data_IF_381206137972
#
_entry.id   IF_381206137972
#
_cell.length_a   1.000
_cell.length_b   1.000
_cell.length_c   1.000
_cell.angle_alpha   90.00
_cell.angle_beta   90.00
_cell.angle_gamma   90.00
#
_symmetry.space_group_name_H-M   'P 1'
#
loop_
_entity.id
_entity.type
_entity.pdbx_description
1 polymer ?
#
# COMPACT_ATOMS: atom_id res chain seq x y z
N UNK A 1 -22.22 -22.69 -22.44
CA UNK A 1 -23.38 -22.03 -21.29
C UNK A 1 -23.08 -22.76 -20.10
N UNK A 2 -22.61 -21.74 -19.30
CA UNK A 2 -22.48 -22.09 -17.92
C UNK A 2 -24.00 -22.30 -17.47
N UNK A 3 -24.37 -23.07 -16.75
CA UNK A 3 -25.54 -23.47 -16.31
C UNK A 3 -25.48 -22.58 -14.76
N UNK A 4 -26.90 -22.42 -14.65
CA UNK A 4 -26.96 -21.73 -13.21
C UNK A 4 -26.26 -22.44 -12.07
N UNK A 5 -26.63 -23.91 -12.23
CA UNK A 5 -25.59 -24.62 -11.29
C UNK A 5 -23.79 -24.63 -10.80
N UNK A 6 -23.70 -23.92 -11.62
CA UNK A 6 -22.07 -23.43 -11.46
C UNK A 6 -21.23 -22.43 -10.92
N UNK A 7 -22.32 -21.58 -10.39
CA UNK A 7 -21.99 -20.30 -10.08
C UNK A 7 -21.86 -19.75 -8.30
N UNK A 8 -20.43 -19.56 -8.16
CA UNK A 8 -20.45 -19.42 -6.51
C UNK A 8 -21.04 -17.93 -6.41
N UNK A 9 -21.97 -17.87 -5.09
CA UNK A 9 -22.58 -16.74 -4.72
C UNK A 9 -22.28 -16.39 -3.69
N UNK A 10 -21.89 -15.15 -2.70
CA UNK A 10 -21.92 -14.46 -1.86
C UNK A 10 -23.39 -14.25 -1.02
N UNK A 11 -23.34 -15.49 -0.04
CA UNK A 11 -24.22 -15.65 0.66
C UNK A 11 -23.84 -14.30 1.55
N UNK A 12 -23.34 -14.50 2.66
CA UNK A 12 -23.42 -13.30 3.65
C UNK A 12 -21.84 -12.34 3.59
N UNK A 13 -21.94 -11.37 4.40
CA UNK A 13 -20.43 -10.31 4.44
C UNK A 13 -20.46 -10.01 5.62
N UNK A 14 -19.60 -10.61 6.59
CA UNK A 14 -19.23 -10.52 7.96
C UNK A 14 -18.00 -9.67 8.38
N UNK A 15 -18.33 -8.77 9.55
CA UNK A 15 -17.06 -8.01 9.86
C UNK A 15 -17.17 -8.02 10.57
N UNK A 16 -15.37 -7.73 11.21
CA UNK A 16 -14.70 -7.79 12.27
C UNK A 16 -14.08 -6.67 13.16
N UNK A 17 -14.06 -6.03 13.96
CA UNK A 17 -13.27 -4.97 15.09
C UNK A 17 -12.18 -5.56 15.23
N UNK A 18 -10.90 -5.59 14.95
CA UNK A 18 -9.72 -6.38 15.35
C UNK A 18 -8.69 -4.74 15.89
N UNK A 19 -8.43 -5.34 16.90
CA UNK A 19 -7.75 -4.48 17.70
C UNK A 19 -6.39 -4.77 18.14
N UNK A 20 -5.09 -4.30 18.10
CA UNK A 20 -3.85 -4.37 19.26
C UNK A 20 -3.08 -3.31 19.59
N UNK A 21 -3.10 -3.54 21.44
CA UNK A 21 -2.28 -2.50 21.70
C UNK A 21 -0.94 -2.35 21.97
N UNK A 22 -0.59 -1.84 20.60
CA UNK A 22 0.94 -1.62 20.29
C UNK A 22 1.26 0.10 20.22
N UNK A 23 0.32 1.05 21.01
CA UNK A 23 0.87 2.15 22.00
C UNK A 23 1.56 2.13 22.84
N UNK A 24 1.31 0.54 23.98
CA UNK A 24 1.65 0.14 24.88
C UNK A 24 2.98 0.24 25.03
N UNK A 25 3.89 -0.21 23.88
CA UNK A 25 5.64 -0.83 23.67
C UNK A 25 5.96 0.29 22.59
N UNK A 26 5.10 1.47 21.90
CA UNK A 26 5.55 2.59 20.98
C UNK A 26 5.87 1.81 19.73
N UNK A 27 5.54 0.99 19.80
CA UNK A 27 5.64 0.05 18.11
C UNK A 27 5.23 0.80 17.21
N UNK A 28 5.25 1.56 15.89
CA UNK A 28 4.28 2.52 15.07
C UNK A 28 4.40 3.75 15.51
N UNK A 29 5.17 3.98 17.12
CA UNK A 29 5.06 5.51 17.12
C UNK A 29 5.89 6.11 16.51
N UNK A 30 5.60 7.28 15.87
CA UNK A 30 5.72 8.26 14.62
C UNK A 30 5.40 9.56 15.27
N UNK A 31 5.83 11.24 14.40
CA UNK A 31 5.34 12.55 14.78
C UNK A 31 4.54 12.34 14.78
N UNK A 32 3.90 12.37 14.03
CA UNK A 32 2.42 12.36 13.80
C UNK A 32 1.52 11.70 14.50
N UNK A 33 1.87 10.18 14.88
CA UNK A 33 1.01 9.45 15.44
C UNK A 33 1.60 8.64 16.64
N UNK A 34 1.30 9.87 17.82
CA UNK A 34 2.50 9.40 19.09
C UNK A 34 2.00 8.07 19.99
N UNK A 35 0.45 7.71 19.75
CA UNK A 35 0.45 6.35 20.54
C UNK A 35 -0.73 5.59 19.60
N UNK A 36 -0.22 4.76 18.28
CA UNK A 36 -1.20 4.15 17.21
C UNK A 36 -1.97 2.89 18.11
N UNK A 37 -2.75 2.16 18.07
CA UNK A 37 -2.98 0.94 18.50
C UNK A 37 -3.20 0.21 17.20
N UNK A 38 -2.55 -0.34 16.82
CA UNK A 38 -2.39 -1.13 15.07
C UNK A 38 -3.80 -2.00 15.27
N UNK A 39 -4.80 -2.24 13.89
CA UNK A 39 -6.15 -2.28 13.79
C UNK A 39 -6.39 -3.19 12.64
N UNK A 40 -7.10 -3.74 12.39
CA UNK A 40 -7.72 -4.20 11.15
C UNK A 40 -9.52 -4.07 10.97
N UNK A 41 -10.03 -3.06 9.88
CA UNK A 41 -11.07 -3.82 9.86
C UNK A 41 -11.58 -5.18 8.98
N UNK A 42 -11.90 -5.87 9.45
CA UNK A 42 -11.69 -7.38 8.61
C UNK A 42 -12.80 -7.71 7.94
N UNK A 43 -13.18 -8.41 6.89
CA UNK A 43 -13.94 -8.34 6.62
C UNK A 43 -14.36 -10.39 5.96
N UNK A 44 -15.04 -10.98 5.96
CA UNK A 44 -15.30 -12.34 5.28
C UNK A 44 -16.38 -12.42 4.49
N UNK A 45 -16.49 -12.76 3.25
CA UNK A 45 -17.59 -13.12 2.48
C UNK A 45 -17.27 -14.63 2.53
N UNK A 46 -18.62 -14.99 2.65
CA UNK A 46 -19.06 -16.54 2.81
C UNK A 46 -19.78 -16.93 1.61
N UNK A 47 -19.74 -17.62 1.22
CA UNK A 47 -20.07 -18.83 0.00
C UNK A 47 -21.51 -19.41 -0.16
N UNK A 48 -22.25 -19.83 -1.02
CA UNK A 48 -22.87 -20.62 -1.22
C UNK A 48 -22.04 -22.67 -0.91
N UNK A 49 -20.91 -22.34 -0.94
CA UNK A 49 -19.91 -23.31 -0.48
C UNK A 49 -19.16 -22.93 0.41
N UNK A 50 -19.71 -24.04 1.61
CA UNK A 50 -18.99 -23.68 3.00
C UNK A 50 -17.65 -23.81 3.52
N UNK A 51 -17.41 -24.12 2.54
CA UNK A 51 -15.44 -24.52 2.31
C UNK A 51 -14.70 -23.17 1.56
N UNK A 52 -15.08 -22.18 1.19
CA UNK A 52 -14.65 -21.24 -0.12
C UNK A 52 -15.19 -19.98 0.84
N UNK A 53 -14.39 -19.50 1.22
CA UNK A 53 -14.63 -18.08 1.84
C UNK A 53 -13.45 -17.01 1.43
N UNK A 54 -14.02 -15.85 0.97
CA UNK A 54 -12.85 -14.51 1.04
C UNK A 54 -12.78 -13.60 1.99
N UNK A 55 -11.51 -13.81 2.27
CA UNK A 55 -10.72 -12.87 3.06
C UNK A 55 -10.20 -11.30 3.17
N UNK A 56 -10.62 -10.18 3.25
CA UNK A 56 -9.86 -8.52 3.28
C UNK A 56 -9.86 -8.08 4.74
N UNK A 57 -8.81 -6.97 4.47
CA UNK A 57 -9.13 -6.32 5.60
C UNK A 57 -8.69 -5.02 5.08
N UNK A 58 -8.77 -3.60 6.23
CA UNK A 58 -8.12 -2.67 6.03
C UNK A 58 -7.41 -2.47 7.05
N UNK A 59 -6.16 -1.41 6.97
CA UNK A 59 -5.36 -1.13 7.86
C UNK A 59 -5.83 -0.23 8.64
N UNK A 60 -6.18 0.07 10.12
CA UNK A 60 -6.02 1.60 10.78
C UNK A 60 -5.11 1.35 11.96
N UNK A 61 -5.36 2.54 12.71
CA UNK A 61 -4.20 2.90 13.88
C UNK A 61 -5.21 3.44 15.23
N UNK A 62 -5.81 2.41 14.99
CA UNK A 62 -7.10 2.27 16.47
C UNK A 62 -8.16 3.30 16.10
N UNK A 63 -8.51 4.19 16.71
CA UNK A 63 -9.61 4.80 16.61
C UNK A 63 -10.05 5.28 15.23
N UNK A 64 -11.81 4.92 15.01
CA UNK A 64 -12.11 4.97 13.93
C UNK A 64 -12.04 3.69 12.99
N UNK A 65 -11.58 2.34 13.85
CA UNK A 65 -11.24 1.26 12.82
C UNK A 65 -13.18 0.83 12.54
N UNK A 66 -14.29 1.08 13.77
CA UNK A 66 -15.20 0.79 13.91
C UNK A 66 -15.84 1.49 12.84
N UNK A 67 -15.82 2.73 12.38
CA UNK A 67 -15.96 3.21 11.11
C UNK A 67 -15.71 2.35 9.53
N UNK A 68 -14.32 2.37 9.36
CA UNK A 68 -13.83 1.17 8.20
C UNK A 68 -15.43 -0.11 8.25
N UNK A 69 -15.54 -0.40 9.03
CA UNK A 69 -15.97 -1.61 9.79
C UNK A 69 -17.44 -1.20 9.08
N UNK A 70 -18.22 -0.31 9.75
CA UNK A 70 -19.42 0.45 9.27
C UNK A 70 -19.65 0.79 8.06
N UNK A 71 -18.64 0.92 7.33
CA UNK A 71 -18.74 1.00 5.83
C UNK A 71 -18.42 0.16 4.74
N UNK A 72 -17.90 -1.04 5.68
CA UNK A 72 -18.16 -2.20 4.96
C UNK A 72 -19.50 -3.12 4.61
N UNK A 73 -20.39 -3.28 5.82
CA UNK A 73 -21.76 -3.01 6.10
C UNK A 73 -22.44 -2.17 5.41
N UNK A 74 -22.46 -1.31 5.21
CA UNK A 74 -22.87 -0.58 4.31
C UNK A 74 -22.86 -0.89 2.79
N UNK A 75 -21.96 -1.78 2.40
CA UNK A 75 -21.91 -1.93 0.82
C UNK A 75 -22.52 -3.59 0.77
N UNK A 76 -22.92 -3.97 2.00
CA UNK A 76 -23.59 -5.62 1.78
C UNK A 76 -24.77 -5.63 1.01
N UNK A 77 -25.42 -4.40 0.36
CA UNK A 77 -26.24 -4.48 -0.53
C UNK A 77 -25.89 -4.71 -1.95
N UNK A 78 -24.56 -4.50 -2.37
CA UNK A 78 -23.79 -4.73 -3.76
C UNK A 78 -23.06 -5.88 -3.83
N UNK A 79 -23.12 -6.55 -2.20
CA UNK A 79 -21.94 -7.41 -2.37
C UNK A 79 -22.87 -9.45 -2.53
N UNK A 80 -23.32 -9.14 -1.32
CA UNK A 80 -23.90 -10.34 -0.98
C UNK A 80 -25.24 -10.82 -2.49
N UNK A 81 -24.99 -11.62 -2.37
CA UNK A 81 -25.58 -12.32 -4.05
C UNK A 81 -25.08 -12.28 -5.18
N UNK A 82 -24.15 -11.35 -5.55
CA UNK A 82 -23.04 -11.77 -6.25
C UNK A 82 -22.25 -12.76 -6.54
N UNK A 83 -22.05 -13.01 -7.95
CA UNK A 83 -21.55 -14.05 -8.75
C UNK A 83 -19.77 -14.08 -8.48
N UNK A 84 -18.98 -14.66 -7.90
CA UNK A 84 -17.50 -14.82 -8.27
C UNK A 84 -17.42 -14.85 -9.72
N UNK A 85 -17.94 -15.80 -10.60
CA UNK A 85 -17.57 -15.76 -11.69
C UNK A 85 -17.98 -14.53 -12.69
N UNK A 86 -18.95 -13.20 -12.09
CA UNK A 86 -18.99 -12.00 -12.74
C UNK A 86 -17.99 -11.44 -12.17
N UNK A 87 -17.54 -11.18 -11.34
CA UNK A 87 -16.15 -10.64 -10.90
C UNK A 87 -14.53 -10.89 -12.04
N UNK A 88 -14.59 -12.57 -11.67
CA UNK A 88 -13.69 -13.17 -12.92
C UNK A 88 -13.68 -12.71 -14.01
N UNK A 89 -14.99 -12.37 -14.87
CA UNK A 89 -15.22 -12.49 -15.98
C UNK A 89 -15.15 -11.03 -16.28
N UNK A 90 -15.49 -10.18 -15.29
CA UNK A 90 -14.93 -8.31 -15.83
C UNK A 90 -14.55 -7.89 -14.52
N UNK A 91 -13.49 -8.08 -13.85
CA UNK A 91 -12.70 -7.11 -12.60
C UNK A 91 -12.95 -5.91 -12.60
N UNK A 92 -12.41 -5.18 -13.79
CA UNK A 92 -12.75 -3.85 -13.83
C UNK A 92 -14.31 -3.11 -13.74
N UNK A 93 -15.03 -3.64 -14.42
CA UNK A 93 -16.12 -3.35 -14.24
C UNK A 93 -16.84 -3.60 -13.26
N UNK A 94 -16.99 -5.04 -12.34
CA UNK A 94 -17.60 -5.18 -10.57
C UNK A 94 -16.65 -3.55 -9.91
N UNK A 95 -15.54 -3.25 -10.16
CA UNK A 95 -14.37 -2.42 -9.26
C UNK A 95 -15.48 -1.38 -9.72
N UNK A 96 -15.98 -1.34 -10.58
CA UNK A 96 -16.87 0.27 -10.66
C UNK A 96 -18.09 0.04 -10.06
N UNK A 97 -18.71 -0.79 -10.67
CA UNK A 97 -19.53 -1.32 -9.87
C UNK A 97 -19.50 -0.85 -8.12
N UNK A 98 -18.77 -1.42 -7.80
CA UNK A 98 -18.74 -1.62 -5.79
C UNK A 98 -18.43 0.32 -5.84
N UNK A 99 -17.49 0.71 -6.57
CA UNK A 99 -17.00 2.14 -6.36
C UNK A 99 -18.08 3.49 -6.77
N UNK A 100 -19.53 2.62 -7.34
CA UNK A 100 -20.38 3.37 -8.03
C UNK A 100 -21.44 3.79 -7.72
N UNK A 101 -21.79 3.11 -6.58
CA UNK A 101 -23.12 3.64 -5.94
C UNK A 101 -23.08 4.76 -6.01
N UNK A 102 -24.60 5.51 -6.02
CA UNK A 102 -24.91 6.89 -6.10
C UNK A 102 -25.07 7.47 -5.02
N UNK A 103 -25.39 6.62 -3.93
CA UNK A 103 -25.41 7.36 -2.68
C UNK A 103 -24.06 7.48 -2.01
N UNK A 104 -23.88 5.87 -1.46
CA UNK A 104 -22.22 5.66 -1.14
C UNK A 104 -21.05 6.84 -1.50
N UNK A 105 -21.13 7.02 -2.50
CA UNK A 105 -20.41 8.38 -3.50
C UNK A 105 -20.03 9.69 -2.49
N UNK A 106 -21.32 10.02 -2.23
CA UNK A 106 -21.24 11.30 -1.45
C UNK A 106 -20.28 11.22 -0.66
N UNK A 107 -20.18 10.59 0.06
CA UNK A 107 -19.81 10.46 1.96
C UNK A 107 -18.25 9.58 1.43
N UNK A 108 -17.86 9.49 0.23
CA UNK A 108 -16.66 9.11 -0.14
C UNK A 108 -16.39 8.24 -1.31
N UNK A 109 -16.38 9.55 -2.85
CA UNK A 109 -15.72 8.88 -3.75
C UNK A 109 -14.52 8.97 -3.85
N UNK A 110 -13.91 7.62 -4.09
CA UNK A 110 -13.01 7.04 -3.97
C UNK A 110 -11.62 7.58 -3.18
N UNK A 111 -12.17 7.78 -2.09
CA UNK A 111 -11.18 8.20 -0.44
C UNK A 111 -12.05 8.00 0.88
N UNK A 112 -11.18 7.98 1.63
CA UNK A 112 -11.64 8.18 3.24
C UNK A 112 -12.00 6.74 3.68
N UNK A 113 -12.88 6.22 4.51
CA UNK A 113 -13.24 5.13 5.00
C UNK A 113 -14.00 4.18 4.29
N UNK A 114 -14.90 4.74 3.27
CA UNK A 114 -15.85 4.56 2.65
C UNK A 114 -14.69 3.33 1.49
N UNK A 115 -13.86 4.30 1.08
CA UNK A 115 -12.57 3.54 -0.10
C UNK A 115 -11.99 2.79 0.49
N UNK A 116 -11.20 3.00 1.76
CA UNK A 116 -10.75 1.76 2.78
C UNK A 116 -11.71 0.31 2.93
N UNK A 117 -12.94 0.53 2.84
CA UNK A 117 -13.73 -0.55 3.29
C UNK A 117 -13.85 -1.04 1.97
N UNK A 118 -13.88 -0.27 0.84
CA UNK A 118 -13.92 -0.77 -0.53
C UNK A 118 -13.11 -1.74 -0.87
N UNK A 119 -11.54 -1.09 -0.74
CA UNK A 119 -10.29 -2.22 -0.92
C UNK A 119 -10.21 -3.40 0.14
N UNK A 120 -10.93 -3.08 0.85
CA UNK A 120 -10.63 -4.55 1.75
C UNK A 120 -11.91 -5.85 0.87
N UNK A 121 -12.89 -4.92 1.08
CA UNK A 121 -13.87 -6.03 0.04
C UNK A 121 -13.66 -6.42 -1.08
N UNK A 122 -12.71 -5.92 -2.17
CA UNK A 122 -12.18 -5.98 -3.42
C UNK A 122 -11.05 -6.89 -3.29
N UNK A 123 -10.30 -6.68 -2.51
CA UNK A 123 -9.20 -7.81 -2.22
C UNK A 123 -10.11 -8.99 -1.57
N UNK A 124 -10.96 -9.08 -0.59
CA UNK A 124 -12.06 -10.89 -0.30
C UNK A 124 -12.37 -11.36 -1.70
N UNK A 125 -12.71 -10.79 -2.62
CA UNK A 125 -12.99 -11.08 -3.87
C UNK A 125 -11.78 -11.87 -4.57
N UNK A 126 -10.89 -11.05 -4.44
CA UNK A 126 -9.48 -11.84 -4.46
C UNK A 126 -9.18 -13.20 -4.69
N UNK A 127 -9.17 -13.09 -2.92
CA UNK A 127 -8.91 -14.27 -2.04
C UNK A 127 -9.85 -15.22 -2.16
N UNK A 128 -11.09 -15.00 -2.74
CA UNK A 128 -11.75 -15.96 -2.88
C UNK A 128 -11.42 -16.95 -4.31
N UNK A 129 -11.04 -16.03 -5.50
CA UNK A 129 -10.88 -16.07 -6.48
C UNK A 129 -9.50 -17.02 -6.80
N UNK A 130 -8.52 -16.52 -5.98
CA UNK A 130 -7.43 -17.14 -5.57
C UNK A 130 -7.13 -18.71 -5.29
N UNK A 131 -8.40 -18.54 -4.15
CA UNK A 131 -8.71 -20.03 -3.24
C UNK A 131 -9.18 -21.47 -4.28
N UNK A 132 -10.37 -20.62 -5.21
CA UNK A 132 -11.10 -21.29 -5.94
C UNK A 132 -10.36 -22.05 -7.23
N UNK A 133 -9.15 -21.26 -7.59
CA UNK A 133 -7.99 -21.37 -8.53
C UNK A 133 -6.76 -22.50 -7.65
N UNK A 134 -6.94 -22.67 -6.42
CA UNK A 134 -5.85 -23.39 -5.92
C UNK A 134 -4.39 -22.26 -6.42
N UNK A 135 -4.54 -20.85 -6.34
CA UNK A 135 -3.13 -20.24 -6.52
C UNK A 135 -3.30 -19.24 -5.58
N UNK A 136 -1.46 -18.77 -5.32
CA UNK A 136 -1.88 -17.87 -4.57
C UNK A 136 -2.00 -16.23 -5.60
N UNK A 137 -2.86 -15.05 -5.11
CA UNK A 137 -2.58 -14.18 -5.84
C UNK A 137 -1.59 -13.70 -6.64
N UNK A 138 -0.65 -13.29 -6.20
CA UNK A 138 0.32 -13.07 -7.21
C UNK A 138 0.65 -13.47 -8.55
N UNK A 139 0.52 -15.14 -8.32
CA UNK A 139 0.46 -16.11 -9.50
C UNK A 139 -0.38 -16.25 -10.39
N UNK A 140 -2.29 -15.95 -9.70
CA UNK A 140 -3.11 -15.59 -10.49
C UNK A 140 -3.26 -14.84 -11.30
N UNK A 141 -2.78 -13.64 -10.80
CA UNK A 141 -2.46 -12.69 -11.97
C UNK A 141 -1.54 -12.39 -12.59
N UNK A 142 -0.51 -13.23 -12.26
CA UNK A 142 0.79 -13.68 -12.81
C UNK A 142 0.96 -14.06 -14.25
N UNK A 143 -0.32 -15.36 -14.01
CA UNK A 143 -0.52 -16.16 -15.35
C UNK A 143 -1.63 -15.71 -16.46
N UNK A 144 -2.45 -14.59 -15.91
CA UNK A 144 -2.88 -13.82 -16.69
C UNK A 144 -2.30 -13.59 -18.00
N UNK A 145 -3.16 -13.54 -19.07
CA UNK A 145 -2.23 -12.65 -20.31
C UNK A 145 -2.66 -11.15 -19.99
N UNK A 146 -1.85 -10.57 -20.98
CA UNK A 146 -1.46 -8.91 -20.84
C UNK A 146 -2.82 -8.09 -21.34
N UNK A 147 -3.90 -8.27 -21.80
CA UNK A 147 -5.16 -8.31 -22.31
C UNK A 147 -5.86 -8.81 -20.69
N UNK A 148 -6.27 -9.46 -20.15
CA UNK A 148 -6.94 -9.74 -19.03
C UNK A 148 -6.25 -8.60 -17.43
N UNK A 149 -4.61 -8.73 -17.15
CA UNK A 149 -4.61 -7.71 -16.47
C UNK A 149 -4.99 -6.32 -16.22
N UNK A 150 -4.78 -5.81 -18.21
CA UNK A 150 -5.13 -4.46 -18.19
C UNK A 150 -6.90 -4.44 -17.92
N UNK A 151 -7.36 -5.67 -18.18
CA UNK A 151 -9.31 -5.63 -17.80
C UNK A 151 -9.16 -5.62 -16.56
N UNK A 152 -8.41 -5.85 -15.47
CA UNK A 152 -8.45 -5.54 -14.33
C UNK A 152 -8.38 -4.34 -13.60
N UNK A 153 -7.96 -3.50 -14.62
CA UNK A 153 -8.12 -1.80 -14.29
C UNK A 153 -9.23 -1.21 -14.71
N UNK A 154 -9.18 0.17 -14.13
CA UNK A 154 -10.61 0.56 -14.63
C UNK A 154 -9.77 2.03 -15.02
N UNK A 155 -10.01 2.87 -16.31
CA UNK A 155 -9.50 3.23 -16.62
C UNK A 155 -10.08 5.08 -16.44
N UNK A 156 -11.29 4.71 -15.62
CA UNK A 156 -12.09 6.09 -15.50
C UNK A 156 -11.31 7.41 -14.63
N UNK A 157 -10.69 8.53 -15.62
CA UNK A 157 -10.01 9.77 -15.05
C UNK A 157 -8.63 9.42 -15.36
N UNK A 158 -7.88 8.26 -15.99
CA UNK A 158 -6.44 8.15 -16.04
C UNK A 158 -5.85 7.93 -17.50
N UNK A 159 -7.10 8.08 -18.41
CA UNK A 159 -6.69 8.18 -20.25
C UNK A 159 -6.08 9.17 -20.38
N UNK A 160 -5.92 9.89 -19.67
CA UNK A 160 -4.34 11.49 -19.87
C UNK A 160 -3.67 11.08 -19.79
N UNK A 161 -3.27 9.78 -18.63
CA UNK A 161 -1.83 9.71 -18.24
C UNK A 161 -1.65 7.58 -18.29
N UNK A 162 -2.82 6.87 -18.46
CA UNK A 162 -2.39 5.67 -19.18
C UNK A 162 -3.87 5.29 -19.53
N UNK A 163 -3.55 4.82 -21.09
CA UNK A 163 -4.94 4.59 -22.25
C UNK A 163 -4.71 2.53 -21.68
N UNK A 164 -5.80 1.85 -22.03
CA UNK A 164 -5.99 0.41 -22.24
C UNK A 164 -4.60 0.17 -22.66
N UNK A 165 -4.29 0.38 -23.96
CA UNK A 165 -3.84 0.14 -25.21
C UNK A 165 -2.14 0.40 -24.69
N UNK A 166 -2.00 1.27 -23.90
CA UNK A 166 -0.58 1.75 -23.27
C UNK A 166 -0.36 0.18 -22.28
N UNK A 167 -1.51 -0.04 -21.51
CA UNK A 167 -0.98 -1.08 -20.38
C UNK A 167 -1.02 -2.05 -20.73
N UNK A 168 -1.22 -2.56 -21.97
CA UNK A 168 -1.49 -4.00 -22.65
C UNK A 168 0.71 -3.95 -23.05
N UNK A 169 0.43 -2.93 -24.06
CA UNK A 169 2.41 -3.29 -24.24
C UNK A 169 2.72 -2.84 -23.20
N UNK A 170 3.18 -2.24 -22.26
CA UNK A 170 3.64 -2.39 -20.87
C UNK A 170 4.36 -3.91 -20.32
N UNK A 171 2.75 -4.56 -20.10
CA UNK A 171 2.56 -6.00 -20.20
C UNK A 171 2.92 -6.83 -21.13
N UNK A 172 3.10 -6.58 -22.37
CA UNK A 172 3.68 -7.35 -23.23
C UNK A 172 4.95 -7.31 -23.42
N UNK A 173 5.77 -6.18 -22.95
CA UNK A 173 7.11 -5.88 -23.01
C UNK A 173 7.71 -6.82 -21.62
N UNK A 174 6.80 -6.47 -20.64
CA UNK A 174 7.11 -7.55 -19.51
C UNK A 174 7.00 -9.04 -19.59
N UNK A 175 6.43 -8.85 -20.51
CA UNK A 175 6.41 -10.85 -20.52
C UNK A 175 7.72 -11.88 -20.72
N UNK A 176 8.89 -10.91 -21.49
CA UNK A 176 10.31 -11.53 -21.34
C UNK A 176 10.68 -11.15 -19.87
N UNK A 177 11.45 -12.05 -19.59
CA UNK A 177 11.95 -12.41 -18.17
C UNK A 177 11.07 -12.92 -17.23
N UNK A 178 9.73 -13.26 -17.56
CA UNK A 178 8.38 -13.39 -16.71
C UNK A 178 8.74 -14.60 -16.02
N UNK A 179 9.42 -15.86 -16.15
CA UNK A 179 9.75 -17.31 -16.12
C UNK A 179 10.57 -17.14 -15.11
N UNK A 180 11.86 -15.93 -15.05
CA UNK A 180 13.26 -16.06 -14.59
C UNK A 180 12.72 -14.80 -13.15
N UNK A 181 11.72 -14.01 -12.98
CA UNK A 181 11.32 -13.39 -12.00
C UNK A 181 10.47 -14.24 -10.83
N UNK A 182 9.37 -15.15 -11.62
CA UNK A 182 8.85 -16.01 -10.92
C UNK A 182 9.76 -17.23 -10.22
N UNK A 183 10.93 -17.65 -11.01
CA UNK A 183 11.64 -18.39 -10.18
C UNK A 183 12.17 -17.67 -9.24
N UNK A 184 12.72 -16.81 -9.48
CA UNK A 184 13.13 -16.08 -8.11
C UNK A 184 12.42 -15.48 -7.00
N UNK A 185 11.29 -15.36 -7.25
CA UNK A 185 10.70 -15.02 -6.34
C UNK A 185 10.05 -16.22 -5.46
N UNK A 186 9.96 -17.24 -6.15
CA UNK A 186 9.87 -18.76 -5.49
C UNK A 186 10.87 -19.44 -4.70
N UNK A 187 12.26 -18.72 -5.26
CA UNK A 187 13.44 -19.10 -4.22
C UNK A 187 13.72 -18.29 -3.05
N UNK A 188 13.67 -16.80 -3.46
CA UNK A 188 14.20 -16.41 -2.78
C UNK A 188 12.86 -14.87 -1.89
N UNK A 189 12.04 -15.12 -2.36
CA UNK A 189 10.99 -14.49 -1.83
C UNK A 189 10.80 -12.79 -2.35
N UNK A 190 10.20 -12.20 -1.71
CA UNK A 190 9.73 -10.74 -1.99
C UNK A 190 11.09 -9.58 -1.14
N UNK A 191 11.81 -8.92 -1.73
CA UNK A 191 12.36 -8.17 -0.98
C UNK A 191 12.15 -7.10 -0.34
N UNK A 192 12.17 -6.71 1.00
CA UNK A 192 11.99 -6.04 1.63
C UNK A 192 12.67 -5.18 2.75
N UNK A 193 11.99 -4.13 3.13
CA UNK A 193 13.64 -2.98 4.02
C UNK A 193 12.60 -3.03 5.62
N UNK A 194 13.15 -2.65 6.61
CA UNK A 194 12.75 -2.49 7.77
C UNK A 194 12.64 -1.31 8.22
N UNK A 195 11.33 -0.93 9.01
CA UNK A 195 11.51 0.12 10.07
C UNK A 195 11.54 -0.18 11.62
N UNK A 196 11.19 -1.23 11.69
CA UNK A 196 11.64 -1.73 13.50
C UNK A 196 12.49 -1.22 14.28
N UNK A 197 13.67 -0.85 14.33
CA UNK A 197 14.29 -0.16 14.76
C UNK A 197 14.17 1.64 15.00
N UNK A 198 13.33 1.79 14.20
CA UNK A 198 13.11 3.41 13.61
C UNK A 198 12.20 4.16 14.31
N UNK A 199 11.16 3.28 15.09
CA UNK A 199 10.04 4.39 15.90
C UNK A 199 10.91 5.33 16.64
N UNK A 200 9.61 5.91 16.78
CA UNK A 200 10.19 7.50 18.09
C UNK A 200 9.58 6.88 19.55
N UNK A 201 10.83 7.34 20.63
CA UNK A 201 10.28 7.06 21.69
C UNK A 201 11.18 5.56 21.95
N UNK A 202 12.37 4.89 21.11
CA UNK A 202 13.26 3.78 21.90
C UNK A 202 14.22 4.95 22.34
N UNK A 203 14.75 4.01 23.55
CA UNK A 203 16.54 4.74 23.94
C UNK A 203 17.46 4.08 22.86
N UNK A 204 18.68 4.42 23.21
CA UNK A 204 19.64 4.59 22.17
C UNK A 204 20.27 3.28 22.26
N UNK A 205 19.92 2.25 23.59
CA UNK A 205 20.29 0.79 23.46
C UNK A 205 19.39 0.21 22.96
N UNK A 206 18.30 -0.17 22.93
CA UNK A 206 17.35 -0.74 21.94
C UNK A 206 17.09 -0.62 20.51
N UNK A 207 17.70 0.98 20.13
CA UNK A 207 17.78 1.45 19.11
C UNK A 207 19.03 0.54 18.29
N UNK A 208 20.00 0.72 19.06
CA UNK A 208 21.27 0.03 18.68
C UNK A 208 21.07 -1.20 18.34
N UNK A 209 20.49 -2.13 19.48
CA UNK A 209 20.45 -3.56 19.44
C UNK A 209 19.29 -3.46 17.95
N UNK A 210 17.94 -3.12 17.62
CA UNK A 210 17.16 -3.59 16.91
C UNK A 210 17.84 -2.85 15.58
N UNK A 211 18.64 -1.65 15.42
CA UNK A 211 19.87 -1.62 13.89
C UNK A 211 20.37 -2.83 13.69
N UNK A 212 21.35 -3.49 14.94
CA UNK A 212 22.38 -4.71 14.78
C UNK A 212 21.31 -6.12 14.43
N UNK A 213 19.99 -6.11 14.87
CA UNK A 213 19.19 -7.45 14.38
C UNK A 213 18.63 -7.51 13.46
N UNK A 214 18.66 -6.28 13.03
CA UNK A 214 18.21 -5.75 11.74
C UNK A 214 18.82 -6.45 10.67
N UNK A 215 20.96 -5.92 10.77
CA UNK A 215 21.69 -6.29 10.22
C UNK A 215 21.69 -7.92 10.13
N UNK A 216 21.33 -8.77 11.40
CA UNK A 216 21.70 -9.89 11.66
C UNK A 216 20.97 -11.05 10.95
N UNK A 217 19.86 -10.01 10.48
CA UNK A 217 18.49 -10.93 9.87
C UNK A 217 19.00 -10.79 7.96
N UNK A 218 19.72 -9.79 8.03
CA UNK A 218 20.20 -9.76 6.29
C UNK A 218 19.39 -8.12 5.58
N UNK A 219 19.24 -7.88 6.40
CA UNK A 219 18.45 -6.65 6.03
C UNK A 219 19.44 -5.34 5.38
N UNK A 220 19.48 -5.28 3.77
CA UNK A 220 20.29 -3.91 3.68
C UNK A 220 19.84 -2.43 3.40
N UNK A 221 18.30 -2.14 4.27
CA UNK A 221 17.65 -1.24 4.07
C UNK A 221 16.87 -0.87 5.39
N UNK A 222 17.04 0.08 6.16
CA UNK A 222 16.45 0.29 7.34
C UNK A 222 15.86 1.94 7.60
N UNK A 223 14.49 1.76 7.75
CA UNK A 223 13.65 3.27 7.87
C UNK A 223 14.04 3.97 9.46
N UNK A 224 13.81 5.31 9.25
CA UNK A 224 13.97 5.50 11.05
C UNK A 224 12.85 6.80 10.68
N UNK A 225 12.04 6.35 11.82
CA UNK A 225 11.21 7.33 11.88
C UNK A 225 11.70 8.80 12.43
N UNK A 226 11.63 10.48 11.64
CA UNK A 226 11.59 11.58 12.19
C UNK A 226 10.76 12.53 12.56
N UNK A 227 10.90 13.94 12.35
CA UNK A 227 10.41 14.67 12.69
C UNK A 227 9.81 15.73 13.52
N UNK A 228 10.14 14.34 14.72
CA UNK A 228 9.28 15.21 16.30
C UNK A 228 10.25 16.16 16.47
N UNK A 229 11.61 16.23 16.74
CA UNK A 229 12.90 17.02 17.40
C UNK A 229 13.95 16.97 16.77
N UNK A 230 14.65 18.09 16.35
CA UNK A 230 15.40 17.69 15.23
C UNK A 230 17.12 17.49 15.68
N UNK A 231 17.60 17.75 16.93
CA UNK A 231 18.46 17.50 18.07
C UNK A 231 18.28 15.92 18.28
N UNK A 232 17.61 15.70 18.54
CA UNK A 232 16.83 14.20 18.55
C UNK A 232 16.98 13.26 17.48
N UNK A 233 16.24 13.65 16.47
CA UNK A 233 17.00 13.14 14.88
C UNK A 233 18.16 13.08 14.67
N UNK A 234 19.13 14.27 14.81
CA UNK A 234 20.33 13.86 13.97
C UNK A 234 21.16 12.98 15.42
N UNK A 235 20.86 12.37 16.85
CA UNK A 235 21.55 12.01 17.19
C UNK A 235 21.29 10.65 17.04
N UNK A 236 19.67 9.99 16.64
CA UNK A 236 19.50 8.67 16.30
C UNK A 236 19.55 8.32 14.96
N UNK A 237 19.87 9.14 14.13
CA UNK A 237 20.64 8.87 12.54
C UNK A 237 22.04 8.65 12.51
N UNK A 238 23.04 9.54 13.75
CA UNK A 238 24.26 9.64 14.45
C UNK A 238 24.06 7.65 14.78
N UNK A 239 23.76 7.79 15.07
CA UNK A 239 23.27 6.19 15.72
C UNK A 239 22.81 4.93 14.63
N UNK A 240 22.11 5.47 14.17
CA UNK A 240 21.60 4.46 13.32
C UNK A 240 23.01 4.00 12.25
N UNK A 241 23.44 5.09 11.75
CA UNK A 241 24.30 4.88 10.63
C UNK A 241 25.65 4.58 11.02
N UNK A 242 26.13 5.03 12.40
CA UNK A 242 27.24 4.71 12.96
C UNK A 242 27.20 2.30 13.13
N UNK A 243 25.84 2.28 13.32
CA UNK A 243 25.43 1.01 13.95
C UNK A 243 25.72 -0.01 12.29
N UNK A 244 24.80 0.38 11.22
CA UNK A 244 24.52 -0.20 9.85
C UNK A 244 25.74 0.23 8.87
N UNK A 245 26.47 1.28 9.52
CA UNK A 245 27.43 1.51 8.52
C UNK A 245 27.34 2.33 7.33
N UNK A 246 28.13 2.43 6.16
CA UNK A 246 28.35 3.56 4.70
C UNK A 246 27.93 3.01 4.24
N UNK A 247 27.89 1.51 3.60
CA UNK A 247 27.40 0.63 2.29
C UNK A 247 26.05 0.67 2.74
N UNK A 248 25.19 0.65 3.79
CA UNK A 248 23.65 0.15 3.84
C UNK A 248 23.09 1.34 3.66
N UNK A 249 21.57 0.92 3.43
CA UNK A 249 20.51 2.57 2.63
C UNK A 249 20.17 2.62 3.97
N UNK A 250 19.84 3.64 4.27
CA UNK A 250 19.50 4.62 5.37
C UNK A 250 17.87 5.56 5.26
N UNK A 251 16.98 5.23 5.27
CA UNK A 251 15.77 6.05 5.04
C UNK A 251 15.40 6.50 6.06
N UNK A 252 14.71 8.09 6.36
CA UNK A 252 13.94 8.95 6.42
C UNK A 252 12.49 8.94 6.59
N UNK A 253 11.47 9.21 7.28
CA UNK A 253 9.87 9.38 7.53
C UNK A 253 9.22 10.02 8.43
N UNK A 254 9.19 11.27 8.07
CA UNK A 254 8.26 12.20 8.77
C UNK A 254 6.97 12.23 8.80
N UNK A 255 6.00 11.02 8.22
CA UNK A 255 4.80 10.71 8.44
C UNK A 255 3.92 12.50 8.33
N UNK A 256 4.39 12.98 7.10
CA UNK A 256 3.73 14.14 7.11
C UNK A 256 4.06 15.47 8.22
N UNK A 257 4.46 15.54 8.94
CA UNK A 257 4.60 16.40 10.20
C UNK A 257 5.16 17.52 9.31
N UNK A 258 6.01 18.33 8.78
CA UNK A 258 5.77 19.05 8.62
C UNK A 258 5.45 19.64 7.34
N UNK A 259 5.65 21.11 7.20
CA UNK A 259 5.41 22.13 6.09
C UNK A 259 6.18 22.28 4.72
N UNK A 260 6.62 22.72 4.38
CA UNK A 260 7.11 22.30 2.79
C UNK A 260 8.59 23.22 3.07
N UNK A 261 8.48 24.66 3.76
CA UNK A 261 10.10 25.12 3.68
C UNK A 261 10.83 24.39 5.26
N UNK A 262 9.91 23.82 6.36
CA UNK A 262 9.87 23.03 7.09
C UNK A 262 10.87 22.14 6.96
N UNK A 263 10.13 21.21 5.85
CA UNK A 263 10.73 19.92 5.34
C UNK A 263 12.05 20.29 4.53
N UNK A 264 12.21 20.83 3.71
CA UNK A 264 13.76 21.52 3.08
C UNK A 264 14.69 22.07 4.04
N UNK A 265 14.66 22.32 5.37
CA UNK A 265 15.36 22.79 6.06
C UNK A 265 15.46 21.65 6.48
N UNK A 266 15.19 20.96 7.12
CA UNK A 266 15.43 19.37 8.17
C UNK A 266 15.73 18.26 7.16
N UNK A 267 15.49 18.07 6.32
CA UNK A 267 16.33 17.19 5.39
C UNK A 267 17.47 17.58 4.81
N UNK A 268 18.07 18.86 4.49
CA UNK A 268 19.15 19.51 4.12
C UNK A 268 19.94 19.11 5.41
N UNK A 269 19.18 19.86 6.98
CA UNK A 269 20.12 19.34 7.88
C UNK A 269 20.70 17.81 8.34
N UNK A 270 19.40 16.63 7.76
CA UNK A 270 19.33 15.43 8.07
C UNK A 270 20.64 14.58 7.03
N UNK A 271 21.16 15.28 5.74
CA UNK A 271 21.49 14.98 5.04
C UNK A 271 23.00 14.22 4.93
N UNK A 272 24.00 14.82 6.45
CA UNK A 272 24.80 14.14 6.54
C UNK A 272 24.78 12.51 7.24
N UNK A 273 23.35 12.14 7.11
CA UNK A 273 23.60 10.70 7.10
C UNK A 273 22.50 9.73 6.09
N UNK A 274 22.90 10.62 4.76
CA UNK A 274 23.44 10.09 3.86
C UNK A 274 21.68 9.24 3.50
N UNK A 275 20.58 10.00 3.89
CA UNK A 275 19.56 9.28 3.75
C UNK A 275 19.38 8.91 1.96
N UNK A 276 18.83 7.52 1.67
CA UNK A 276 18.26 7.51 0.33
C UNK A 276 16.77 7.89 0.04
N UNK A 277 16.25 8.51 0.46
CA UNK A 277 14.65 8.83 0.63
C UNK A 277 14.37 9.47 2.13
N UNK A 278 13.59 10.48 1.39
CA UNK A 278 12.74 11.29 2.68
C UNK A 278 11.42 10.60 2.28
N UNK A 279 10.63 10.27 3.08
CA UNK A 279 9.16 9.51 3.13
C UNK A 279 8.06 10.33 3.68
N UNK A 280 7.10 10.82 3.10
CA UNK A 280 5.83 11.66 2.89
C UNK A 280 6.38 13.14 3.97
N UNK A 281 6.95 13.66 3.30
CA UNK A 281 7.88 14.86 4.06
C UNK A 281 6.77 16.28 4.22
N UNK A 282 5.46 16.41 4.07
CA UNK A 282 4.39 16.85 3.91
C UNK A 282 2.98 16.53 3.58
N UNK A 283 1.93 17.54 3.81
CA UNK A 283 0.50 16.51 3.31
C UNK A 283 0.50 15.83 2.38
N UNK A 284 0.02 14.35 2.70
CA UNK A 284 -0.62 13.76 1.50
C UNK A 284 -1.31 13.95 0.17
N UNK A 285 -1.64 15.06 0.42
CA UNK A 285 -2.59 15.64 -0.80
C UNK A 285 -1.63 16.72 -1.79
N UNK A 286 -0.48 17.53 -0.95
CA UNK A 286 0.16 18.56 -1.52
C UNK A 286 1.08 17.93 -2.58
N UNK A 287 1.01 18.07 -3.61
CA UNK A 287 1.74 17.62 -4.92
C UNK A 287 2.45 18.11 -5.25
N UNK A 288 2.69 20.03 -5.31
CA UNK A 288 2.93 21.06 -5.40
C UNK A 288 3.85 21.22 -4.13
N UNK A 289 3.74 21.06 -3.05
CA UNK A 289 4.67 20.86 -2.22
C UNK A 289 5.98 19.77 -1.94
N UNK A 290 5.02 18.67 -2.43
CA UNK A 290 5.87 17.66 -2.66
C UNK A 290 7.21 18.07 -3.43
N UNK A 291 6.85 18.40 -5.06
CA UNK A 291 7.76 19.00 -5.90
C UNK A 291 8.76 20.08 -5.43
N UNK A 292 8.16 20.75 -4.76
CA UNK A 292 9.19 22.06 -4.69
C UNK A 292 10.44 21.43 -3.58
N UNK A 293 9.88 20.63 -2.24
CA UNK A 293 10.93 19.92 -1.43
C UNK A 293 11.87 19.22 -2.20
N UNK A 294 11.32 18.51 -3.01
CA UNK A 294 12.02 17.32 -3.88
C UNK A 294 13.21 18.19 -4.88
N UNK A 295 12.35 19.61 -5.79
CA UNK A 295 13.92 20.34 -6.15
C UNK A 295 14.94 21.13 -5.15
N UNK A 296 14.78 21.28 -4.02
CA UNK A 296 15.51 21.46 -2.98
C UNK A 296 16.71 21.19 -1.87
N UNK A 297 16.27 19.48 -1.82
CA UNK A 297 17.01 18.53 -0.92
C UNK A 297 17.88 17.86 -1.79
N UNK A 298 18.55 18.37 -2.71
CA UNK A 298 19.49 17.09 -3.64
C UNK A 298 19.25 16.18 -4.01
N UNK A 299 20.15 15.23 -3.64
CA UNK A 299 20.35 13.76 -3.92
C UNK A 299 19.62 12.88 -3.27
N UNK A 300 18.47 13.60 -2.14
CA UNK A 300 17.70 12.60 -1.36
C UNK A 300 16.52 12.31 -2.35
N UNK A 301 15.99 11.54 -2.21
CA UNK A 301 14.36 11.40 -3.11
C UNK A 301 13.76 11.09 -1.74
N UNK A 302 12.37 11.60 -2.66
CA UNK A 302 11.33 11.85 -2.34
C UNK A 302 10.19 10.59 -2.56
N UNK A 303 9.92 9.43 -1.67
CA UNK A 303 8.80 8.94 -1.49
C UNK A 303 7.50 9.14 -0.51
N UNK A 304 6.78 8.67 -1.62
CA UNK A 304 5.08 8.78 -0.73
C UNK A 304 4.31 8.00 -1.31
N UNK A 305 3.16 7.67 -0.54
CA UNK A 305 2.06 7.34 -1.63
C UNK A 305 1.09 6.16 -0.29
N UNK A 306 1.84 5.61 1.17
CA UNK A 306 1.13 4.81 2.34
C UNK A 306 -0.48 5.55 2.31
N UNK A 307 -0.68 7.12 2.38
CA UNK A 307 -1.48 8.43 2.54
C UNK A 307 -2.50 8.48 1.35
N UNK A 308 -1.99 8.09 0.66
CA UNK A 308 -2.21 8.37 -1.23
C UNK A 308 -3.65 7.54 -1.01
N UNK A 309 -4.73 8.68 -1.26
CA UNK A 309 -6.21 8.09 -1.11
C UNK A 309 -7.03 7.01 -2.12
N UNK A 310 -6.29 7.66 -3.90
CA UNK A 310 -6.85 6.78 -4.92
C UNK A 310 -5.93 7.14 -5.70
N UNK A 311 -5.69 6.39 -6.66
CA UNK A 311 -5.28 6.25 -8.07
C UNK A 311 -4.89 7.88 -8.77
N UNK A 312 -5.83 8.35 -9.08
CA UNK A 312 -5.70 9.86 -9.77
C UNK A 312 -4.77 10.42 -8.67
N UNK A 313 -4.46 10.28 -7.54
CA UNK A 313 -3.59 11.83 -6.56
C UNK A 313 -1.82 10.52 -7.32
N UNK A 314 -2.02 9.57 -6.88
CA UNK A 314 -0.66 8.82 -7.70
C UNK A 314 -0.75 9.66 -9.14
N UNK A 315 -1.59 9.59 -10.18
CA UNK A 315 -1.23 10.12 -11.23
C UNK A 315 -0.77 11.14 -11.17
N UNK A 316 -1.31 12.17 -10.23
CA UNK A 316 -0.71 13.57 -10.09
C UNK A 316 0.54 13.87 -9.64
N UNK A 317 0.99 12.91 -8.65
CA UNK A 317 2.27 12.94 -7.87
C UNK A 317 3.00 12.40 -8.86
N UNK A 318 3.10 11.52 -9.99
CA UNK A 318 3.98 10.71 -10.74
C UNK A 318 3.88 11.73 -11.97
N UNK A 319 3.01 12.30 -12.68
CA UNK A 319 3.22 13.04 -13.97
C UNK A 319 3.39 14.17 -13.60
N UNK A 320 3.75 15.02 -12.52
CA UNK A 320 3.90 15.98 -11.98
C UNK A 320 5.55 16.20 -11.79
N UNK A 321 6.17 15.46 -11.82
CA UNK A 321 7.10 14.76 -11.07
C UNK A 321 7.36 15.05 -9.94
N UNK A 322 6.67 14.87 -9.12
CA UNK A 322 6.49 15.67 -7.64
C UNK A 322 6.99 14.22 -6.84
N UNK A 323 7.10 13.23 -6.74
CA UNK A 323 7.69 12.08 -6.14
C UNK A 323 8.41 11.10 -7.43
N UNK A 324 9.99 10.75 -6.59
CA UNK A 324 10.71 9.85 -7.02
C UNK A 324 10.78 8.09 -7.04
N UNK A 325 10.02 8.19 -5.92
CA UNK A 325 9.75 6.36 -5.78
C UNK A 325 8.01 6.40 -5.12
N UNK A 326 7.52 5.63 -5.71
CA UNK A 326 5.89 5.47 -5.58
C UNK A 326 6.02 3.98 -4.44
N UNK A 327 4.89 4.67 -3.50
CA UNK A 327 5.04 3.62 -2.18
C UNK A 327 3.03 3.64 -2.43
N UNK A 328 2.97 2.60 -2.58
CA UNK A 328 1.39 1.69 -2.88
C UNK A 328 1.20 1.04 -1.21
N UNK A 329 0.21 1.25 -0.59
CA UNK A 329 -0.28 0.04 -0.19
C UNK A 329 -1.57 -0.39 -0.39
N UNK A 330 -1.28 -1.75 0.31
CA UNK A 330 -2.26 -2.54 -0.39
C UNK A 330 -3.80 -2.45 0.42
N UNK A 331 -4.10 -1.71 1.22
CA UNK A 331 -5.10 -1.87 2.06
C UNK A 331 -5.63 -0.16 2.14
N UNK A 332 -4.92 0.97 1.61
CA UNK A 332 -5.11 2.53 1.54
C UNK A 332 -6.52 2.39 0.46
N UNK A 333 -6.12 1.89 -1.17
CA UNK A 333 -6.88 2.06 -2.08
C UNK A 333 -7.96 1.05 -2.10
N UNK A 334 -8.56 1.34 -3.32
CA UNK A 334 -9.83 0.21 -3.53
C UNK A 334 -9.54 -1.07 -4.04
N UNK A 335 -8.46 -1.95 -3.11
CA UNK A 335 -8.02 -2.86 -3.27
C UNK A 335 -7.01 -3.24 -4.64
N UNK A 336 -6.92 -4.60 -5.21
CA UNK A 336 -5.91 -4.84 -6.04
C UNK A 336 -6.18 -4.73 -7.71
N UNK A 337 -7.20 -3.69 -7.78
CA UNK A 337 -7.40 -3.14 -9.15
C UNK A 337 -6.71 -2.08 -9.31
N UNK A 338 -7.13 -1.11 -8.16
CA UNK A 338 -6.89 0.13 -8.50
C UNK A 338 -5.36 0.25 -8.03
N UNK A 339 -4.61 -0.68 -7.35
CA UNK A 339 -2.95 -0.95 -6.67
C UNK A 339 -2.36 -1.38 -8.06
N UNK A 340 -2.89 -2.22 -9.08
CA UNK A 340 -2.41 -2.45 -10.23
C UNK A 340 -2.23 -0.95 -11.43
N UNK A 341 -3.58 -0.26 -11.39
CA UNK A 341 -2.90 0.88 -12.11
C UNK A 341 -2.12 1.90 -11.44
N UNK A 342 -2.10 1.86 -10.39
CA UNK A 342 -0.56 2.79 -9.81
C UNK A 342 0.35 1.93 -10.78
N UNK A 343 0.68 0.39 -10.41
CA UNK A 343 1.81 -0.23 -10.86
C UNK A 343 1.86 0.50 -12.25
N UNK A 344 0.84 0.09 -13.12
CA UNK A 344 1.29 0.24 -14.74
C UNK A 344 1.50 1.90 -14.65
N UNK A 345 0.96 2.85 -14.29
CA UNK A 345 1.35 4.41 -14.28
C UNK A 345 2.70 4.53 -13.78
N UNK A 346 3.39 3.81 -12.63
CA UNK A 346 4.55 4.21 -12.48
C UNK A 346 5.05 3.86 -13.77
N UNK A 347 5.04 2.30 -13.83
CA UNK A 347 6.07 1.81 -14.86
C UNK A 347 5.97 2.92 -16.27
N UNK A 348 4.85 3.07 -16.85
CA UNK A 348 4.95 4.24 -18.19
C UNK A 348 6.03 5.13 -17.45
N UNK A 349 5.79 5.75 -16.31
CA UNK A 349 7.11 6.86 -15.92
C UNK A 349 8.06 6.26 -15.78
N UNK A 350 8.34 5.20 -15.55
CA UNK A 350 9.52 4.83 -15.07
C UNK A 350 9.77 5.18 -13.45
N UNK A 351 8.96 5.11 -12.74
CA UNK A 351 9.03 5.23 -11.40
C UNK A 351 8.84 3.87 -11.11
N UNK A 352 10.08 3.42 -9.92
CA UNK A 352 10.25 2.62 -9.00
C UNK A 352 9.08 2.47 -7.86
N UNK A 353 8.41 1.57 -7.54
CA UNK A 353 7.50 1.16 -6.75
C UNK A 353 8.23 0.48 -5.62
N UNK A 354 8.21 1.02 -3.81
CA UNK A 354 8.52 0.64 -2.75
C UNK A 354 7.21 0.36 -1.72
N UNK A 355 7.00 -0.53 -2.05
CA UNK A 355 5.49 -0.71 -1.02
C UNK A 355 5.84 -0.30 0.21
N UNK A 356 4.62 0.59 0.81
CA UNK A 356 4.39 0.67 2.22
C UNK A 356 3.60 -0.76 2.63
N UNK A 357 4.05 -1.48 3.84
CA UNK A 357 3.40 -2.63 4.40
C UNK A 357 3.95 -2.44 6.16
N UNK A 358 2.98 -1.73 6.89
CA UNK A 358 3.14 -1.86 8.49
C UNK A 358 1.84 -1.54 8.83
N UNK A 359 2.16 -2.91 10.12
CA UNK A 359 1.01 -3.11 10.86
C UNK A 359 0.50 -4.64 10.33
N UNK A 360 -0.08 -5.24 11.39
CA UNK A 360 -0.66 -6.63 11.13
C UNK A 360 -1.42 -7.30 9.90
N UNK A 361 -0.92 -7.92 9.24
CA UNK A 361 -1.77 -8.64 8.07
C UNK A 361 -0.79 -7.76 6.55
N UNK A 362 -0.04 -7.05 6.48
CA UNK A 362 -0.28 -5.91 5.43
C UNK A 362 1.07 -6.36 4.72
N UNK A 363 2.08 -6.64 5.41
CA UNK A 363 3.29 -7.45 5.26
C UNK A 363 3.00 -8.82 3.94
N UNK A 364 1.67 -9.71 4.31
CA UNK A 364 1.28 -10.43 3.62
C UNK A 364 0.54 -10.15 2.78
N UNK A 365 -0.01 -9.43 2.73
CA UNK A 365 -0.94 -8.79 0.99
C UNK A 365 0.29 -8.34 0.69
N UNK A 366 1.07 -7.08 0.82
CA UNK A 366 1.56 -6.22 -0.06
C UNK A 366 2.46 -7.07 -1.17
N UNK A 367 2.89 -8.61 -0.38
CA UNK A 367 3.84 -9.49 -1.26
C UNK A 367 3.02 -9.96 -2.44
N UNK A 368 1.91 -9.76 -2.53
CA UNK A 368 0.81 -9.98 -3.73
C UNK A 368 0.56 -9.39 -5.14
N UNK A 369 1.45 -8.33 -4.63
CA UNK A 369 0.85 -6.74 -5.54
C UNK A 369 1.85 -6.46 -6.63
#
# INVERSE_FOLDING_TARGET
QITESNMTKITDLRVFDLRFPTSQSLDGSDAMNPDPDYSAAYVILDTDDEALKGHGLTFTIGRGNDICCQAMLAMRHLVVGASLEDFRAAPGKFWRYLTGDSQLRWIGPDKGAMHLATGAVVNAFWDLLAKQSGKPVWRLVGDMSPEEIADIVDYRYLTDALTRDEAIEILRKAESGKAERIAKLESEGYACYTTSAGWLGYDDDKLRRLCQEAIDEGFNHVKMKVGRDLEDDIRRLTIAREVIGPDRYLMIDANQVWEVDQAIAWVNKLAFSKPFFIEEPTSPDDVAGHRKIREAIGDVKVATGEMCQNCIMFKQFIAEGAIDIVQIDSCRMGGLNEVLAVLLIAAKFGKPVWPHAGGVGLCEYVQHL
#
